data_IF_010849522762
#
_entry.id   IF_010849522762
#
_cell.length_a   1.000
_cell.length_b   1.000
_cell.length_c   1.000
_cell.angle_alpha   90.00
_cell.angle_beta   90.00
_cell.angle_gamma   90.00
#
_symmetry.space_group_name_H-M   'P 1'
#
loop_
_entity.id
_entity.type
_entity.pdbx_description
1 polymer ?
#
# COMPACT_ATOMS: atom_id res chain seq x y z
N UNK A 1 -9.16 0.99 41.47
CA UNK A 1 -9.76 -0.40 40.72
C UNK A 1 -8.16 -0.58 40.50
N UNK A 2 -7.49 -1.63 40.81
CA UNK A 2 -5.96 -1.79 40.36
C UNK A 2 -6.58 -2.61 39.27
N UNK A 3 -6.01 -2.13 38.19
CA UNK A 3 -5.42 -2.99 36.56
C UNK A 3 -4.20 -3.70 37.03
N UNK A 4 -4.46 -5.00 36.86
CA UNK A 4 -4.09 -6.00 37.20
C UNK A 4 -3.15 -6.12 35.83
N UNK A 5 -1.51 -5.90 36.12
CA UNK A 5 -0.58 -5.66 34.85
C UNK A 5 0.08 -7.45 35.31
N UNK A 6 -0.61 -8.24 35.29
CA UNK A 6 -0.69 -9.62 34.90
C UNK A 6 -0.41 -10.46 33.67
N UNK A 7 0.76 -10.40 33.32
CA UNK A 7 0.88 -11.43 31.96
C UNK A 7 0.41 -11.05 30.55
N UNK A 8 0.64 -9.81 30.12
CA UNK A 8 0.71 -10.24 28.23
C UNK A 8 1.42 -10.31 28.12
N UNK A 9 2.19 -11.80 27.98
CA UNK A 9 3.09 -11.88 27.03
C UNK A 9 2.72 -12.50 25.73
N UNK A 10 3.60 -11.65 24.76
CA UNK A 10 3.46 -11.85 23.55
C UNK A 10 4.40 -13.06 22.49
N UNK A 11 4.34 -14.31 22.01
CA UNK A 11 4.83 -15.00 21.48
C UNK A 11 4.89 -14.87 19.49
N UNK A 12 6.11 -14.61 18.99
CA UNK A 12 6.24 -15.30 17.50
C UNK A 12 6.61 -16.52 17.32
N UNK A 13 5.91 -16.98 16.38
CA UNK A 13 6.30 -18.53 16.10
C UNK A 13 6.62 -18.26 14.32
N UNK A 14 7.82 -18.54 14.05
CA UNK A 14 8.10 -18.29 12.76
C UNK A 14 7.66 -19.24 11.90
N UNK A 15 7.13 -20.68 11.98
CA UNK A 15 6.34 -21.30 10.94
C UNK A 15 5.63 -22.69 11.95
N UNK A 16 4.36 -22.42 10.92
CA UNK A 16 3.67 -23.64 11.44
C UNK A 16 3.26 -24.41 10.61
N UNK A 17 3.83 -25.68 10.28
CA UNK A 17 3.39 -26.80 9.22
C UNK A 17 3.10 -27.94 9.17
N UNK A 18 2.95 -28.58 8.24
CA UNK A 18 3.01 -29.97 8.24
C UNK A 18 3.83 -31.24 9.61
N UNK A 19 4.78 -30.26 9.28
CA UNK A 19 6.17 -31.38 10.28
C UNK A 19 5.71 -31.49 11.84
N UNK A 20 4.96 -30.53 12.47
CA UNK A 20 4.53 -30.50 13.57
C UNK A 20 2.96 -31.47 13.98
N UNK A 21 2.40 -31.95 12.70
CA UNK A 21 0.87 -32.63 12.55
C UNK A 21 1.30 -34.06 13.15
N UNK A 22 2.62 -34.10 13.57
CA UNK A 22 2.58 -35.72 13.67
C UNK A 22 3.08 -35.71 15.50
N UNK A 23 3.39 -34.24 16.00
CA UNK A 23 3.48 -34.29 17.25
C UNK A 23 2.65 -33.63 18.38
N UNK A 24 1.70 -34.49 19.15
CA UNK A 24 0.61 -34.36 19.82
C UNK A 24 0.88 -33.31 20.96
N UNK A 25 2.29 -33.58 21.51
CA UNK A 25 2.84 -32.69 22.88
C UNK A 25 2.88 -31.20 22.21
N UNK A 26 3.91 -31.23 21.23
CA UNK A 26 3.66 -29.64 20.85
C UNK A 26 2.61 -29.10 20.32
N UNK A 27 1.36 -29.70 19.63
CA UNK A 27 0.28 -29.52 19.32
C UNK A 27 -0.56 -28.85 20.92
N UNK A 28 -0.41 -29.53 21.91
CA UNK A 28 -1.27 -29.38 22.84
C UNK A 28 -0.30 -27.95 23.05
N UNK A 29 0.80 -27.86 23.38
CA UNK A 29 1.66 -26.84 23.67
C UNK A 29 1.62 -25.57 22.98
N UNK A 30 1.24 -25.62 21.87
CA UNK A 30 0.43 -24.65 21.01
C UNK A 30 -1.10 -23.95 20.94
N UNK A 31 -2.00 -25.26 21.44
CA UNK A 31 -3.42 -24.43 21.82
C UNK A 31 -3.20 -24.36 23.18
N UNK A 32 -2.43 -24.51 24.12
CA UNK A 32 -2.47 -23.50 25.87
C UNK A 32 -1.50 -22.26 25.26
N UNK A 33 -0.73 -22.16 24.50
CA UNK A 33 -0.04 -21.02 24.18
C UNK A 33 -1.16 -19.89 23.77
N UNK A 34 -2.27 -20.21 22.39
CA UNK A 34 -3.22 -19.52 22.08
C UNK A 34 -4.49 -18.68 22.71
N UNK A 35 -4.25 -20.54 23.93
CA UNK A 35 -5.45 -19.46 25.06
C UNK A 35 -5.02 -18.63 26.17
N UNK A 36 -3.66 -18.53 26.25
CA UNK A 36 -3.21 -18.01 27.50
C UNK A 36 -2.72 -16.74 27.17
N UNK A 37 -2.21 -16.15 25.96
CA UNK A 37 -1.34 -15.45 25.57
C UNK A 37 -1.57 -14.64 23.71
N UNK A 38 -0.66 -13.68 23.65
CA UNK A 38 -0.93 -12.94 22.56
C UNK A 38 -0.09 -13.96 21.57
N UNK A 39 -0.95 -14.20 20.35
CA UNK A 39 0.59 -15.01 19.18
C UNK A 39 0.48 -14.26 18.18
N UNK A 40 1.68 -13.97 17.28
CA UNK A 40 1.62 -13.81 16.20
C UNK A 40 2.51 -15.28 15.56
N UNK A 41 1.86 -16.13 14.50
CA UNK A 41 2.30 -17.01 13.69
C UNK A 41 2.44 -17.01 12.10
N UNK A 42 3.31 -17.57 11.84
CA UNK A 42 3.42 -18.03 10.01
C UNK A 42 2.69 -19.02 10.23
N UNK A 43 1.50 -19.52 9.43
CA UNK A 43 0.77 -20.95 8.83
C UNK A 43 1.11 -20.88 7.36
N UNK A 44 1.83 -22.07 7.33
CA UNK A 44 1.90 -22.57 6.26
C UNK A 44 -0.29 -22.89 5.35
N UNK A 45 0.14 -23.01 4.16
CA UNK A 45 -1.26 -22.94 3.49
C UNK A 45 -1.57 -24.42 3.24
N UNK A 46 -0.75 -25.21 3.66
CA UNK A 46 -1.58 -26.93 3.80
C UNK A 46 -2.75 -26.89 4.61
N UNK A 47 -3.52 -28.10 4.04
CA UNK A 47 -4.41 -28.53 5.00
C UNK A 47 -4.03 -29.65 5.92
N UNK A 48 -3.85 -30.00 7.19
CA UNK A 48 -3.74 -30.78 8.11
C UNK A 48 -4.81 -30.32 9.22
N UNK A 49 -5.37 -31.03 9.92
CA UNK A 49 -6.08 -31.27 10.97
C UNK A 49 -5.81 -30.43 12.25
N UNK A 50 -4.79 -30.29 12.68
CA UNK A 50 -4.06 -29.46 13.27
C UNK A 50 -3.40 -27.58 12.87
N UNK A 51 -3.60 -27.34 11.63
CA UNK A 51 -3.65 -26.45 11.26
C UNK A 51 -4.75 -25.85 10.98
N UNK A 52 -6.03 -26.62 10.34
CA UNK A 52 -7.51 -26.56 10.48
C UNK A 52 -8.43 -25.79 11.28
N UNK A 53 -7.66 -26.34 12.85
CA UNK A 53 -8.20 -26.11 13.88
C UNK A 53 -7.50 -24.87 14.39
N UNK A 54 -6.66 -24.13 14.12
CA UNK A 54 -6.00 -22.97 14.41
C UNK A 54 -6.84 -22.08 13.52
N UNK A 55 -7.02 -22.44 11.94
CA UNK A 55 -7.67 -21.02 11.33
C UNK A 55 -9.12 -21.39 11.51
N UNK A 56 -9.89 -22.09 12.03
CA UNK A 56 -11.01 -22.08 12.35
C UNK A 56 -11.26 -21.27 13.64
N UNK A 57 -10.47 -20.91 14.51
CA UNK A 57 -10.87 -20.52 15.61
C UNK A 57 -11.39 -19.10 15.34
N UNK A 58 -12.03 -18.61 16.28
CA UNK A 58 -13.03 -17.37 16.41
C UNK A 58 -11.80 -15.96 17.04
N UNK A 59 -11.35 -16.27 18.12
CA UNK A 59 -10.04 -15.84 18.41
C UNK A 59 -8.69 -15.28 17.29
N UNK A 60 -8.74 -15.97 16.17
CA UNK A 60 -7.48 -15.61 15.21
C UNK A 60 -8.30 -14.74 14.08
N UNK A 61 -7.05 -13.85 14.08
CA UNK A 61 -7.05 -12.89 12.68
C UNK A 61 -6.35 -13.84 11.55
N UNK A 62 -6.67 -14.32 10.58
CA UNK A 62 -6.21 -14.99 10.07
C UNK A 62 -5.93 -14.01 8.29
N UNK A 63 -4.78 -14.09 8.11
CA UNK A 63 -4.08 -12.55 7.29
C UNK A 63 -3.16 -13.21 6.02
N UNK A 64 -3.88 -13.65 4.75
CA UNK A 64 -3.46 -14.48 3.28
C UNK A 64 -2.76 -13.55 3.14
N UNK A 65 -1.25 -13.26 2.63
CA UNK A 65 -0.25 -12.35 2.72
C UNK A 65 -0.13 -12.48 0.89
N UNK A 66 -1.02 -13.58 0.37
CA UNK A 66 -0.59 -13.80 -1.16
C UNK A 66 -1.75 -12.93 -1.67
N UNK A 67 -3.02 -12.86 -1.23
CA UNK A 67 -4.43 -12.26 -1.90
C UNK A 67 -5.03 -10.74 -0.97
N UNK A 68 -4.30 -10.76 0.23
CA UNK A 68 -4.42 -9.33 1.34
C UNK A 68 -5.01 -8.13 0.34
N UNK A 69 -3.72 -7.88 -0.67
CA UNK A 69 -4.36 -6.79 -1.43
C UNK A 69 -4.61 -7.11 -3.13
N UNK A 70 -5.42 -8.07 -3.24
CA UNK A 70 -6.16 -8.36 -4.20
C UNK A 70 -7.48 -7.40 -4.73
N UNK A 71 -7.44 -6.99 -4.04
CA UNK A 71 -8.77 -5.61 -3.56
C UNK A 71 -7.90 -4.15 -3.80
N UNK A 72 -7.03 -4.26 -4.07
CA UNK A 72 -6.48 -3.08 -3.89
C UNK A 72 -5.35 -2.63 -5.47
N UNK A 73 -5.44 -1.63 -6.04
CA UNK A 73 -4.75 -1.22 -7.28
C UNK A 73 -3.47 -0.01 -7.16
N UNK A 74 -2.47 0.09 -7.79
CA UNK A 74 -1.50 0.96 -7.81
C UNK A 74 -1.81 2.49 -9.06
N UNK A 75 -1.50 3.41 -9.00
CA UNK A 75 -1.84 3.78 -9.78
C UNK A 75 -0.21 5.24 -9.69
N UNK A 76 0.91 4.77 -9.95
CA UNK A 76 2.25 5.76 -9.86
C UNK A 76 2.24 6.99 -10.93
N UNK A 77 2.12 8.23 -10.67
CA UNK A 77 1.98 9.56 -10.66
C UNK A 77 3.18 10.15 -11.48
N UNK A 78 3.40 9.73 -12.63
CA UNK A 78 4.57 10.61 -12.93
C UNK A 78 4.47 11.37 -14.33
N UNK A 79 3.36 12.09 -13.89
CA UNK A 79 3.44 13.50 -14.86
C UNK A 79 3.59 15.07 -14.73
N UNK A 80 4.54 14.75 -13.66
CA UNK A 80 5.09 16.17 -12.49
C UNK A 80 5.85 16.64 -14.49
N UNK A 81 5.51 18.38 -14.25
CA UNK A 81 6.19 18.74 -15.11
C UNK A 81 7.87 19.41 -14.85
N UNK A 82 8.52 19.24 -14.12
CA UNK A 82 9.42 19.25 -13.61
C UNK A 82 10.39 21.22 -13.84
N UNK A 83 8.98 21.82 -14.20
CA UNK A 83 9.34 23.21 -14.81
C UNK A 83 10.61 23.70 -14.23
N UNK A 84 11.42 23.41 -12.66
CA UNK A 84 12.66 24.16 -11.95
C UNK A 84 13.58 23.15 -12.54
N UNK A 85 13.75 22.28 -12.85
CA UNK A 85 14.51 21.54 -13.43
C UNK A 85 14.95 21.46 -14.64
N UNK A 86 14.74 21.95 -15.39
CA UNK A 86 15.66 22.22 -16.90
C UNK A 86 15.08 20.59 -17.65
N UNK A 87 14.92 19.86 -17.31
CA UNK A 87 14.64 18.32 -17.68
C UNK A 87 13.96 17.74 -16.71
N UNK A 88 13.59 16.50 -17.56
CA UNK A 88 12.42 15.74 -16.35
C UNK A 88 12.92 14.94 -15.11
N UNK A 89 12.75 15.41 -14.21
CA UNK A 89 13.69 14.79 -12.77
C UNK A 89 13.24 12.95 -12.52
N UNK A 90 12.15 12.99 -13.06
CA UNK A 90 11.74 11.44 -12.44
C UNK A 90 12.84 10.31 -13.56
N UNK A 91 13.27 10.95 -14.54
CA UNK A 91 14.58 10.26 -14.78
C UNK A 91 16.55 10.57 -14.17
N UNK A 92 16.08 11.36 -12.93
CA UNK A 92 17.52 11.78 -12.71
C UNK A 92 17.75 10.56 -11.48
N UNK A 93 18.74 10.52 -11.48
CA UNK A 93 20.00 9.32 -10.73
C UNK A 93 19.58 9.70 -9.35
N UNK A 94 19.53 8.74 -8.54
CA UNK A 94 18.71 8.58 -7.14
C UNK A 94 19.74 7.37 -6.61
N UNK A 95 20.76 7.30 -6.16
CA UNK A 95 21.63 5.98 -5.42
C UNK A 95 21.71 5.02 -6.83
N UNK A 96 21.73 5.26 -7.69
CA UNK A 96 22.06 4.15 -8.99
C UNK A 96 20.67 3.81 -9.91
N UNK A 97 19.70 4.20 -9.45
CA UNK A 97 18.48 4.61 -10.18
C UNK A 97 17.43 5.48 -10.44
N UNK A 98 17.03 5.77 -11.54
CA UNK A 98 16.20 7.09 -11.71
C UNK A 98 15.05 6.80 -10.60
N UNK A 99 14.81 7.94 -10.46
CA UNK A 99 13.52 8.27 -9.34
C UNK A 99 12.15 7.32 -9.47
N UNK A 100 11.83 7.65 -11.25
CA UNK A 100 10.79 6.31 -11.43
C UNK A 100 10.70 5.08 -11.34
N UNK A 101 12.34 4.28 -11.20
CA UNK A 101 12.88 3.04 -11.38
C UNK A 101 12.36 2.75 -9.71
N UNK A 102 13.22 3.71 -8.82
CA UNK A 102 12.57 3.44 -7.43
C UNK A 102 11.15 3.23 -7.18
N UNK A 103 10.47 4.01 -7.37
CA UNK A 103 8.44 4.05 -7.56
C UNK A 103 7.97 2.73 -8.05
N UNK A 104 8.37 2.27 -8.77
CA UNK A 104 8.28 0.95 -9.38
C UNK A 104 8.56 -0.11 -8.74
N UNK A 105 9.93 -0.13 -8.54
CA UNK A 105 10.85 -1.13 -7.70
C UNK A 105 9.70 -0.98 -6.27
N UNK A 106 9.83 0.14 -5.66
CA UNK A 106 8.67 -0.33 -4.06
C UNK A 106 7.51 -0.51 -4.35
N UNK A 107 6.90 -0.21 -5.21
CA UNK A 107 5.52 -0.58 -5.45
C UNK A 107 5.58 -2.02 -5.43
N UNK A 108 6.55 -2.99 -5.69
CA UNK A 108 6.58 -4.33 -6.41
C UNK A 108 5.87 -5.38 -5.13
N UNK A 109 6.70 -5.09 -3.92
CA UNK A 109 6.61 -5.22 -2.49
C UNK A 109 5.10 -5.39 -2.40
N UNK A 110 4.14 -4.86 -2.82
CA UNK A 110 2.66 -4.79 -2.20
C UNK A 110 2.11 -5.74 -3.72
N UNK A 111 1.20 -6.89 -3.41
CA UNK A 111 0.78 -7.68 -4.66
C UNK A 111 -0.68 -6.76 -5.00
N UNK A 112 -0.52 -5.81 -5.75
CA UNK A 112 -1.54 -5.09 -6.34
C UNK A 112 -2.65 -5.97 -7.43
N UNK A 113 -3.64 -5.65 -7.09
CA UNK A 113 -4.58 -6.05 -8.58
C UNK A 113 -4.08 -5.86 -9.62
N UNK A 114 -3.75 -4.56 -9.74
CA UNK A 114 -3.82 -3.92 -11.11
C UNK A 114 -2.37 -2.80 -10.36
N UNK A 115 -1.17 -2.80 -11.29
CA UNK A 115 -0.22 -1.44 -11.42
C UNK A 115 0.38 -0.74 -12.82
N UNK A 116 -0.29 0.59 -12.76
CA UNK A 116 -0.02 1.33 -13.84
C UNK A 116 0.54 2.31 -13.68
N UNK A 117 1.61 2.84 -14.33
CA UNK A 117 2.41 4.26 -14.57
C UNK A 117 1.57 5.49 -15.16
N UNK A 118 0.79 6.19 -14.70
CA UNK A 118 0.76 7.49 -15.78
C UNK A 118 1.63 8.35 -15.72
N UNK A 119 2.07 8.90 -16.69
CA UNK A 119 2.99 9.44 -17.51
C UNK A 119 2.82 10.72 -18.92
N UNK A 120 3.26 11.92 -18.91
CA UNK A 120 3.16 12.31 -20.09
C UNK A 120 4.98 12.40 -20.82
N UNK A 121 5.72 11.59 -20.66
CA UNK A 121 7.16 11.62 -20.60
C UNK A 121 7.09 10.30 -21.96
N UNK A 122 8.58 10.69 -22.81
CA UNK A 122 8.62 9.74 -23.57
C UNK A 122 9.75 8.83 -22.90
N UNK A 123 11.07 9.35 -22.24
CA UNK A 123 11.88 8.92 -20.90
C UNK A 123 11.20 7.85 -20.04
N UNK A 124 10.44 8.42 -19.34
CA UNK A 124 9.29 7.70 -18.78
C UNK A 124 8.78 6.37 -19.38
N UNK A 125 7.92 6.36 -20.01
CA UNK A 125 7.52 5.51 -21.09
C UNK A 125 8.30 4.31 -21.66
N UNK A 126 9.61 4.94 -21.78
CA UNK A 126 10.85 3.94 -22.52
C UNK A 126 10.95 3.18 -21.46
N UNK A 127 11.12 3.52 -19.88
CA UNK A 127 11.68 3.31 -18.86
C UNK A 127 10.76 1.63 -18.19
N UNK A 128 9.19 2.17 -18.40
CA UNK A 128 8.20 1.38 -17.83
C UNK A 128 8.29 0.28 -19.03
N UNK A 129 8.30 0.28 -20.49
CA UNK A 129 8.88 -0.66 -21.49
C UNK A 129 9.85 -1.74 -21.04
N UNK A 130 10.79 -1.19 -20.84
CA UNK A 130 11.93 -2.17 -19.86
C UNK A 130 11.74 -2.73 -18.78
N UNK A 131 11.30 -1.94 -17.90
CA UNK A 131 10.95 -2.23 -15.98
C UNK A 131 9.69 -3.30 -16.86
N UNK A 132 9.03 -4.10 -17.82
CA UNK A 132 7.77 -4.46 -17.88
C UNK A 132 6.50 -4.06 -17.00
N UNK A 133 6.08 -2.84 -16.94
CA UNK A 133 5.04 -2.31 -16.42
C UNK A 133 4.36 -1.64 -16.89
N UNK A 134 2.59 -1.73 -17.34
CA UNK A 134 2.08 -1.32 -17.46
C UNK A 134 1.62 0.56 -17.35
N UNK A 135 1.76 1.46 -18.22
CA UNK A 135 1.75 2.89 -18.38
C UNK A 135 0.81 2.89 -19.71
N UNK A 136 -0.01 4.63 -18.77
CA UNK A 136 -0.48 5.16 -19.85
C UNK A 136 0.12 6.21 -20.02
N UNK A 137 0.50 6.34 -21.89
CA UNK A 137 0.61 8.17 -21.83
C UNK A 137 -0.29 9.06 -22.40
N UNK A 138 -0.15 10.13 -21.89
CA UNK A 138 -1.15 11.42 -22.28
C UNK A 138 -0.24 12.52 -22.67
N UNK A 139 -1.06 13.39 -23.10
CA UNK A 139 -0.41 15.05 -23.18
C UNK A 139 -1.48 15.96 -22.74
N UNK A 140 -2.14 15.61 -21.54
CA UNK A 140 -3.03 16.51 -21.46
C UNK A 140 -2.38 17.71 -19.95
N UNK A 141 -2.44 18.65 -19.51
CA UNK A 141 -1.92 19.24 -18.82
C UNK A 141 -1.80 19.42 -17.49
N UNK A 142 -2.94 18.79 -16.58
CA UNK A 142 -3.32 19.20 -15.38
C UNK A 142 -3.41 17.80 -14.89
N UNK A 143 -3.00 18.11 -13.35
CA UNK A 143 -2.47 16.96 -12.09
C UNK A 143 -4.20 16.18 -12.25
N UNK A 144 -5.56 17.00 -12.51
CA UNK A 144 -6.52 16.08 -12.30
C UNK A 144 -7.03 15.21 -13.54
N UNK A 145 -6.57 15.64 -14.45
CA UNK A 145 -6.19 14.27 -15.59
C UNK A 145 -5.53 13.71 -15.21
N UNK A 146 -4.55 13.53 -15.18
CA UNK A 146 -3.70 12.21 -15.08
C UNK A 146 -4.57 11.05 -13.67
N UNK A 147 -4.96 12.04 -12.73
CA UNK A 147 -5.81 11.32 -11.74
C UNK A 147 -7.00 10.42 -12.70
N UNK A 148 -8.00 11.46 -13.25
CA UNK A 148 -9.06 10.93 -14.49
C UNK A 148 -8.79 9.53 -14.98
N UNK A 149 -7.03 9.97 -15.85
CA UNK A 149 -6.77 8.93 -16.52
C UNK A 149 -6.58 7.57 -16.18
N UNK A 150 -6.15 7.60 -14.96
CA UNK A 150 -5.62 6.08 -14.26
C UNK A 150 -6.65 5.74 -13.25
N UNK A 151 -7.85 6.04 -12.27
CA UNK A 151 -8.73 5.68 -12.30
C UNK A 151 -9.65 5.23 -13.09
N UNK A 152 -9.71 5.86 -14.00
CA UNK A 152 -11.00 5.41 -15.14
C UNK A 152 -10.41 4.05 -16.00
N UNK A 153 -9.05 3.84 -16.27
CA UNK A 153 -8.04 2.73 -16.48
C UNK A 153 -8.84 1.66 -15.44
N UNK A 154 -8.50 2.08 -14.18
CA UNK A 154 -8.52 0.92 -13.08
C UNK A 154 -10.41 0.50 -13.01
N UNK A 155 -10.81 1.90 -13.45
CA UNK A 155 -12.55 1.36 -13.19
C UNK A 155 -12.78 0.02 -14.54
N UNK A 156 -12.74 0.36 -15.78
CA UNK A 156 -12.58 -0.37 -17.09
C UNK A 156 -12.07 -1.57 -16.78
N UNK A 157 -10.80 -1.81 -16.54
CA UNK A 157 -10.07 -2.66 -16.88
C UNK A 157 -9.97 -3.83 -15.56
N UNK A 158 -9.84 -3.60 -14.40
CA UNK A 158 -9.35 -4.16 -12.85
C UNK A 158 -10.25 -3.86 -11.90
N UNK A 159 -11.02 -3.35 -11.83
CA UNK A 159 -12.06 -2.68 -10.59
C UNK A 159 -11.37 -3.28 -9.19
N UNK A 160 -11.08 -2.27 -8.50
CA UNK A 160 -10.92 -2.56 -7.39
C UNK A 160 -11.26 -1.77 -5.73
N UNK A 161 -11.34 -2.60 -5.02
CA UNK A 161 -12.17 -1.54 -3.92
C UNK A 161 -11.10 -0.53 -3.19
N UNK A 162 -10.23 -0.26 -3.85
CA UNK A 162 -9.41 1.30 -3.56
C UNK A 162 -8.11 1.22 -4.59
N UNK A 163 -8.00 2.71 -4.92
CA UNK A 163 -6.57 3.05 -5.38
C UNK A 163 -5.39 3.84 -4.40
N UNK A 164 -4.37 3.08 -4.58
CA UNK A 164 -3.49 3.79 -4.02
C UNK A 164 -2.53 4.57 -4.96
N UNK A 165 -2.20 6.44 -4.97
CA UNK A 165 -2.02 6.78 -5.32
C UNK A 165 -0.11 7.08 -5.18
N UNK A 166 0.87 6.31 -6.09
CA UNK A 166 2.01 6.63 -5.97
C UNK A 166 2.80 7.92 -6.26
N UNK A 167 3.11 8.70 -6.01
CA UNK A 167 4.11 10.00 -6.18
C UNK A 167 5.48 8.99 -7.00
N UNK A 168 5.94 9.14 -8.11
CA UNK A 168 7.45 8.83 -8.19
C UNK A 168 8.11 10.10 -8.13
N UNK A 169 7.87 10.94 -7.63
CA UNK A 169 9.09 11.85 -6.73
C UNK A 169 9.75 11.54 -5.49
N UNK A 170 9.19 11.09 -4.99
CA UNK A 170 9.25 10.40 -3.38
C UNK A 170 10.08 9.34 -3.00
N UNK A 171 11.46 8.82 -3.67
CA UNK A 171 12.24 7.96 -3.65
C UNK A 171 12.79 7.39 -1.95
N UNK A 172 12.31 8.31 -1.13
CA UNK A 172 12.47 8.00 0.52
C UNK A 172 11.64 7.25 0.85
N UNK A 173 10.38 6.87 0.11
CA UNK A 173 9.25 6.22 0.54
C UNK A 173 9.67 4.58 0.57
N UNK A 174 9.36 4.13 2.34
CA UNK A 174 10.25 2.68 2.97
C UNK A 174 9.21 1.61 2.57
N UNK A 175 9.66 0.78 2.20
CA UNK A 175 8.86 -0.25 1.88
C UNK A 175 7.49 -0.70 2.58
N UNK A 176 8.05 -0.70 4.35
CA UNK A 176 7.37 -1.43 5.64
C UNK A 176 6.10 -0.27 5.41
N UNK A 177 6.10 1.58 5.59
CA UNK A 177 5.71 1.99 5.55
C UNK A 177 4.50 1.99 4.44
N UNK A 178 5.08 1.96 3.05
CA UNK A 178 3.83 1.62 1.99
C UNK A 178 2.79 -0.01 2.21
N UNK A 179 3.47 -0.59 2.91
CA UNK A 179 2.91 -2.22 3.31
C UNK A 179 1.85 -1.77 4.51
N UNK A 180 2.61 -0.99 5.59
CA UNK A 180 1.65 -0.54 6.53
C UNK A 180 0.22 0.26 6.40
N UNK A 181 0.68 1.36 5.60
CA UNK A 181 -0.22 2.16 4.37
C UNK A 181 -1.44 1.21 3.81
N UNK A 182 -1.05 0.19 3.24
CA UNK A 182 -2.18 -0.63 2.00
C UNK A 182 -2.95 -1.63 3.47
N UNK A 183 -2.25 -2.12 4.48
CA UNK A 183 -2.70 -3.38 5.59
C UNK A 183 -3.98 -2.27 6.04
N UNK A 184 -3.25 -1.04 6.84
CA UNK A 184 -4.33 -0.36 7.14
C UNK A 184 -5.57 0.05 6.32
N UNK A 185 -5.60 0.08 5.28
CA UNK A 185 -6.81 0.65 4.19
C UNK A 185 -7.57 -1.01 4.05
N UNK A 186 -7.33 -1.99 4.17
CA UNK A 186 -8.15 -3.64 4.13
C UNK A 186 -8.82 -3.50 4.87
N UNK A 187 -8.23 -2.97 6.81
CA UNK A 187 -8.96 -2.97 7.64
C UNK A 187 -10.10 -1.86 7.43
N UNK A 188 -9.69 -0.84 7.20
CA UNK A 188 -10.56 0.38 7.09
C UNK A 188 -10.80 0.64 5.60
N UNK A 189 -11.39 -0.19 4.94
CA UNK A 189 -11.62 0.16 3.28
C UNK A 189 -12.59 1.23 3.03
N UNK A 190 -13.67 1.28 3.82
CA UNK A 190 -14.63 2.77 4.28
C UNK A 190 -13.44 4.30 4.11
N UNK A 191 -12.11 4.06 4.68
CA UNK A 191 -11.30 5.37 5.19
C UNK A 191 -10.74 5.41 3.89
N UNK A 192 -10.09 7.00 3.94
CA UNK A 192 -8.85 7.65 2.51
C UNK A 192 -7.79 6.86 3.75
N UNK A 193 -6.85 6.42 3.49
CA UNK A 193 -5.69 6.16 4.15
C UNK A 193 -4.56 7.07 3.71
N UNK A 194 -3.59 7.89 4.15
CA UNK A 194 -2.35 8.59 4.03
C UNK A 194 -1.57 8.57 4.92
N UNK A 195 -0.06 8.64 4.18
CA UNK A 195 1.06 8.56 5.34
C UNK A 195 1.21 10.00 5.96
N UNK A 196 2.13 9.74 6.79
CA UNK A 196 1.72 11.56 7.58
C UNK A 196 3.12 11.03 8.61
N UNK A 197 3.69 12.31 9.33
CA UNK A 197 4.53 12.36 10.12
C UNK A 197 4.51 13.26 11.04
N UNK A 198 4.70 12.93 12.46
CA UNK A 198 4.16 14.05 13.38
C UNK A 198 3.51 15.14 13.09
N UNK A 199 2.10 14.77 12.40
CA UNK A 199 0.79 14.92 12.56
C UNK A 199 0.99 15.87 11.38
N UNK A 200 1.99 15.88 9.99
CA UNK A 200 2.00 16.60 8.90
C UNK A 200 1.78 15.38 8.11
N UNK A 201 0.66 15.77 7.29
CA UNK A 201 0.04 14.21 6.31
C UNK A 201 0.73 14.63 5.04
N UNK A 202 1.09 13.54 4.23
CA UNK A 202 2.06 13.67 3.02
C UNK A 202 1.11 12.77 1.91
N UNK A 203 2.31 12.35 0.86
CA UNK A 203 1.39 11.00 -0.08
C UNK A 203 2.58 10.05 0.60
N UNK A 204 2.48 8.95 0.06
CA UNK A 204 1.15 8.25 -0.73
C UNK A 204 -0.22 8.38 -0.10
N UNK A 205 -1.35 8.17 -0.81
CA UNK A 205 -2.45 8.17 0.20
C UNK A 205 -3.39 6.88 -0.95
N UNK A 206 -4.49 6.37 0.20
CA UNK A 206 -5.30 5.30 -0.76
C UNK A 206 -6.74 6.41 -0.79
N UNK A 207 -7.27 5.88 -1.90
CA UNK A 207 -8.86 5.96 -1.60
C UNK A 207 -9.58 5.03 -2.40
N UNK A 208 -10.63 4.87 -1.04
CA UNK A 208 -11.75 3.30 -1.40
C UNK A 208 -12.99 3.98 -2.83
N UNK A 209 -13.45 3.06 -3.08
CA UNK A 209 -13.77 2.98 -4.51
C UNK A 209 -14.78 3.83 -4.36
N UNK A 210 -15.85 4.05 -3.39
CA UNK A 210 -16.78 5.15 -3.24
C UNK A 210 -16.72 6.45 -3.70
N UNK A 211 -15.22 7.22 -3.71
CA UNK A 211 -14.21 8.50 -3.61
C UNK A 211 -14.20 7.87 -5.96
N UNK A 212 -13.64 7.15 -5.86
CA UNK A 212 -13.61 6.79 -7.83
C UNK A 212 -14.33 8.37 -8.47
N UNK A 213 -15.69 8.45 -8.09
CA UNK A 213 -16.79 9.48 -8.94
C UNK A 213 -16.24 10.69 -8.32
N UNK A 214 -16.15 11.33 -7.45
CA UNK A 214 -15.43 12.16 -6.88
C UNK A 214 -13.76 12.84 -7.56
N UNK A 215 -12.56 11.72 -7.58
CA UNK A 215 -11.72 11.63 -8.06
C UNK A 215 -12.05 11.80 -9.55
N UNK A 216 -12.71 10.93 -10.64
CA UNK A 216 -13.06 11.38 -12.39
C UNK A 216 -13.89 13.09 -12.32
N UNK A 217 -14.30 13.50 -11.31
CA UNK A 217 -14.74 14.86 -11.32
C UNK A 217 -13.85 15.85 -10.21
N UNK A 218 -12.65 15.88 -9.88
CA UNK A 218 -11.43 17.41 -9.85
C UNK A 218 -11.60 17.97 -10.78
N UNK A 219 -11.89 19.31 -9.85
CA UNK A 219 -11.66 20.35 -10.32
C UNK A 219 -10.52 20.46 -10.83
N UNK A 220 -10.27 21.49 -12.13
CA UNK A 220 -8.39 21.81 -12.62
C UNK A 220 -7.98 21.94 -11.31
N UNK A 221 -6.89 21.43 -12.21
CA UNK A 221 -5.61 21.75 -10.65
C UNK A 221 -5.47 21.13 -9.63
N UNK A 222 -6.54 20.08 -8.98
CA UNK A 222 -6.66 20.18 -7.68
C UNK A 222 -6.57 18.53 -8.16
N UNK A 223 -5.93 18.15 -6.94
CA UNK A 223 -5.37 16.71 -6.36
C UNK A 223 -6.38 15.94 -5.86
N UNK A 224 -6.37 14.72 -5.36
CA UNK A 224 -6.87 14.00 -4.09
C UNK A 224 -6.91 14.81 -2.84
N UNK A 225 -5.94 15.30 -2.53
CA UNK A 225 -5.99 16.38 -1.60
C UNK A 225 -7.04 17.41 -1.08
N UNK A 226 -8.20 17.71 -2.31
CA UNK A 226 -9.24 18.18 -2.40
C UNK A 226 -10.02 17.76 -1.56
N UNK A 227 -10.86 16.18 -1.86
CA UNK A 227 -11.80 15.34 -1.35
C UNK A 227 -11.55 15.13 -0.22
N UNK A 228 -9.78 14.95 0.65
CA UNK A 228 -9.27 14.43 1.78
C UNK A 228 -9.88 15.88 2.58
N UNK A 229 -9.71 16.95 2.06
CA UNK A 229 -10.20 18.46 3.07
C UNK A 229 -11.60 18.40 2.69
N UNK A 230 -12.32 18.22 1.79
CA UNK A 230 -13.49 17.63 2.06
C UNK A 230 -14.51 16.92 3.25
N UNK A 231 -13.45 15.78 3.47
CA UNK A 231 -13.87 14.38 4.28
C UNK A 231 -12.72 14.05 5.43
N UNK A 232 -12.55 15.43 6.49
CA UNK A 232 -11.26 15.09 7.08
C UNK A 232 -11.92 14.15 7.93
N UNK A 233 -12.97 13.89 8.60
CA UNK A 233 -13.40 12.98 9.39
C UNK A 233 -13.72 11.36 8.94
N UNK A 234 -13.23 11.25 7.90
CA UNK A 234 -12.87 10.42 6.63
C UNK A 234 -11.34 9.88 6.06
N UNK A 235 -10.43 10.19 7.21
CA UNK A 235 -9.27 10.23 6.59
C UNK A 235 -8.43 9.55 7.76
N UNK A 236 -7.47 8.83 7.87
CA UNK A 236 -7.19 7.69 8.81
C UNK A 236 -5.03 7.83 8.47
N UNK A 237 -4.66 8.71 9.32
CA UNK A 237 -3.46 9.25 9.04
C UNK A 237 -2.45 7.91 9.66
N UNK A 238 -1.69 7.20 8.93
CA UNK A 238 -0.90 6.43 8.93
C UNK A 238 0.43 6.89 9.16
N UNK A 239 0.72 6.19 10.23
CA UNK A 239 2.62 7.10 11.12
C UNK A 239 3.72 6.41 9.55
N UNK A 240 4.42 7.07 9.20
CA UNK A 240 5.71 6.81 8.50
C UNK A 240 6.85 6.90 9.22
N UNK A 241 8.07 5.82 9.07
CA UNK A 241 8.92 6.19 10.18
C UNK A 241 9.95 7.03 9.87
N UNK A 242 9.77 7.64 9.29
CA UNK A 242 10.77 8.87 8.84
C UNK A 242 9.98 10.04 8.25
N UNK A 243 10.25 11.43 8.29
CA UNK A 243 9.86 12.44 8.28
C UNK A 243 10.19 12.70 6.15
N UNK A 244 11.18 11.86 6.14
CA UNK A 244 11.82 12.36 4.65
C UNK A 244 11.31 11.31 3.96
N UNK A 245 10.64 10.51 4.20
CA UNK A 245 9.42 9.72 3.27
C UNK A 245 8.52 10.77 2.91
N UNK A 246 7.93 11.86 3.06
CA UNK A 246 6.98 12.32 2.86
C UNK A 246 7.44 13.47 1.55
N UNK A 247 8.96 13.45 1.58
CA UNK A 247 9.58 14.89 0.56
C UNK A 247 9.53 14.38 -0.50
N UNK A 248 8.82 15.65 -1.62
CA UNK A 248 9.35 15.28 -3.18
C UNK A 248 10.99 15.82 -3.44
N UNK A 249 11.52 15.15 -4.20
CA UNK A 249 12.99 15.47 -4.64
C UNK A 249 12.44 16.76 -5.15
N UNK A 250 12.64 17.98 -5.01
CA UNK A 250 12.63 19.62 -5.18
C UNK A 250 14.11 20.13 -4.76
N UNK A 251 14.55 20.76 -5.87
CA UNK A 251 16.00 21.20 -5.75
C UNK A 251 15.50 22.69 -5.92
#
# INVERSE_FOLDING_TARGET
SHIDNSNNRFFVIDELGYLESSCIQFQTSIFELLNSSHVLAIIRKQSTSFLDIIRSRKDVLLIDIDTIFNNLSCIIMASGMSKRFGHNKLIADFNGKTLIENAISESRFVNFKDRIVVTRHNDVADICRHENIHFIKHDMPYRNDMIRIGVTHIINNSYSGGILFLPADQPLIKRTSLQLLCLLFVYHNDKICRLSFNGNAGSPCIFPSHYFNELLNLPEHKGGGFIIKKYPAQVIAVPAQDKYELYDIDT
#
